data_IF_047553796820
#
_entry.id   IF_047553796820
#
_cell.length_a   1.000
_cell.length_b   1.000
_cell.length_c   1.000
_cell.angle_alpha   90.00
_cell.angle_beta   90.00
_cell.angle_gamma   90.00
#
_symmetry.space_group_name_H-M   'P 1'
#
loop_
_entity.id
_entity.type
_entity.pdbx_description
1 polymer ?
#
# COMPACT_ATOMS: atom_id res chain seq x y z
N UNK A 1 -9.34 15.14 3.27
CA UNK A 1 -8.46 15.12 4.55
C UNK A 1 -8.39 13.38 5.21
N UNK A 2 -7.54 12.92 5.86
CA UNK A 2 -7.77 11.53 6.17
C UNK A 2 -8.56 11.36 7.54
N UNK A 3 -9.07 10.37 6.95
CA UNK A 3 -10.02 10.05 8.16
C UNK A 3 -9.72 8.46 8.73
N UNK A 4 -9.52 8.24 9.95
CA UNK A 4 -9.22 6.62 10.24
C UNK A 4 -10.75 5.67 10.14
N UNK A 5 -12.19 6.00 10.22
CA UNK A 5 -13.29 5.60 10.40
C UNK A 5 -13.70 5.43 9.14
N UNK A 6 -13.29 5.63 8.26
CA UNK A 6 -13.54 5.54 6.06
C UNK A 6 -12.60 5.69 5.55
N UNK A 7 -11.13 5.39 5.95
CA UNK A 7 -10.03 5.38 4.98
C UNK A 7 -9.54 4.18 5.56
N UNK A 8 -8.84 3.16 4.85
CA UNK A 8 -7.86 1.92 5.48
C UNK A 8 -6.57 2.87 4.92
N UNK A 9 -5.18 3.22 5.83
CA UNK A 9 -4.10 3.04 5.84
C UNK A 9 -3.11 2.20 5.18
N UNK A 10 -2.02 2.24 4.64
CA UNK A 10 -1.23 1.12 4.22
C UNK A 10 0.23 1.51 4.93
N UNK A 11 0.88 0.80 5.03
CA UNK A 11 2.51 1.30 4.90
C UNK A 11 3.60 0.58 5.56
N UNK A 12 4.43 0.55 4.82
CA UNK A 12 5.57 -0.62 4.86
C UNK A 12 6.17 -0.71 6.66
N UNK A 13 5.48 -1.70 7.27
CA UNK A 13 6.33 -2.65 8.79
C UNK A 13 7.23 -1.85 9.03
N UNK A 14 8.72 -2.03 8.72
CA UNK A 14 9.78 -2.27 9.16
C UNK A 14 10.44 -0.57 7.96
N UNK A 15 10.44 -0.33 7.14
CA UNK A 15 10.99 0.44 6.26
C UNK A 15 10.27 1.59 6.39
N UNK A 16 10.91 3.03 6.20
CA UNK A 16 10.60 4.05 5.68
C UNK A 16 10.08 4.19 4.13
N UNK A 17 9.13 4.99 4.11
CA UNK A 17 8.19 4.66 3.04
C UNK A 17 7.09 5.68 3.00
N UNK A 18 6.38 6.17 1.94
CA UNK A 18 4.71 6.51 1.95
C UNK A 18 3.61 5.93 2.95
N UNK A 19 3.03 6.79 3.44
CA UNK A 19 1.13 6.16 3.35
C UNK A 19 0.77 5.57 1.86
N UNK A 20 0.17 5.04 1.94
CA UNK A 20 -0.95 5.17 1.43
C UNK A 20 -2.31 5.13 1.85
N UNK A 21 -3.70 6.19 1.12
CA UNK A 21 -4.83 5.89 1.39
C UNK A 21 -5.50 5.41 0.63
N UNK A 22 -6.68 4.41 1.51
CA UNK A 22 -7.74 3.79 0.43
C UNK A 22 -8.80 4.10 0.68
N UNK A 23 -9.60 4.42 -0.22
CA UNK A 23 -10.89 4.77 0.19
C UNK A 23 -12.32 4.60 -0.66
N UNK A 24 -13.24 4.53 -0.32
CA UNK A 24 -14.35 3.82 -0.62
C UNK A 24 -14.91 2.75 -0.18
N UNK A 25 -15.74 1.77 -1.29
CA UNK A 25 -16.21 0.20 -1.60
C UNK A 25 -14.82 -0.26 -1.52
N UNK A 26 -14.11 -1.37 -0.56
CA UNK A 26 -12.82 -1.65 -0.79
C UNK A 26 -12.62 -3.23 -0.60
N UNK A 27 -12.30 -4.19 -1.73
CA UNK A 27 -12.39 -5.63 -1.74
C UNK A 27 -11.13 -6.15 -1.83
N UNK A 28 -10.80 -7.11 -1.25
CA UNK A 28 -9.20 -7.94 -0.52
C UNK A 28 -8.41 -7.47 -2.01
N UNK A 29 -9.07 -7.60 -3.04
CA UNK A 29 -8.12 -7.20 -4.60
C UNK A 29 -7.98 -5.95 -4.40
N UNK A 30 -8.54 -5.03 -4.19
CA UNK A 30 -7.33 -3.75 -3.93
C UNK A 30 -6.54 -3.38 -2.99
N UNK A 31 -7.00 -4.21 -1.73
CA UNK A 31 -6.42 -4.49 -0.79
C UNK A 31 -4.45 -4.68 -1.38
N UNK A 32 -4.69 -5.65 -1.83
CA UNK A 32 -3.58 -6.43 -2.00
C UNK A 32 -2.56 -5.50 -3.28
N UNK A 33 -3.32 -5.01 -4.01
CA UNK A 33 -3.15 -4.31 -5.07
C UNK A 33 -1.99 -2.73 -4.42
N UNK A 34 -2.98 -2.30 -3.16
CA UNK A 34 -2.48 -0.98 -2.26
C UNK A 34 -1.35 -1.29 -1.86
N UNK A 35 -1.40 -2.76 -1.45
CA UNK A 35 0.13 -3.20 -0.31
C UNK A 35 1.15 -3.10 -1.37
N UNK A 36 0.87 -3.99 -2.54
CA UNK A 36 1.83 -3.97 -3.06
C UNK A 36 2.47 -2.64 -3.96
N UNK A 37 1.33 -1.35 -4.18
CA UNK A 37 1.66 -0.11 -4.67
C UNK A 37 2.60 0.07 -3.25
N UNK A 38 1.82 0.52 -1.87
CA UNK A 38 3.13 0.45 -0.76
C UNK A 38 4.10 0.53 -0.69
N UNK A 39 4.71 -1.34 -0.74
CA UNK A 39 5.74 -1.92 -0.90
C UNK A 39 7.19 -0.69 -1.98
N UNK A 40 6.47 -0.99 -3.27
CA UNK A 40 6.94 -0.63 -4.29
C UNK A 40 7.43 0.79 -4.14
N UNK A 41 6.87 1.93 -3.02
CA UNK A 41 7.25 2.93 -3.33
C UNK A 41 8.51 3.21 -1.89
N UNK A 42 8.85 2.07 -1.39
CA UNK A 42 9.86 1.80 -0.38
C UNK A 42 11.16 1.53 -1.09
N UNK A 43 12.08 1.27 0.26
CA UNK A 43 13.86 0.50 -0.39
C UNK A 43 13.41 -0.85 -0.37
N UNK A 44 12.59 -1.74 -0.47
CA UNK A 44 11.98 -2.95 -0.84
C UNK A 44 12.82 -3.23 -1.95
N UNK A 45 13.45 -4.59 -2.34
CA UNK A 45 14.11 -5.08 -3.16
C UNK A 45 12.77 -5.76 -3.88
N UNK A 46 12.85 -5.82 -5.41
CA UNK A 46 12.63 -6.31 -5.99
C UNK A 46 12.32 -8.08 -5.48
N UNK A 47 11.23 -8.38 -5.91
CA UNK A 47 11.11 -10.20 -5.41
C UNK A 47 11.42 -10.16 -3.73
N UNK A 48 11.64 -9.43 -3.12
CA UNK A 48 11.89 -9.77 -1.53
C UNK A 48 10.19 -9.62 -1.28
N UNK A 49 9.86 -10.35 -0.05
CA UNK A 49 8.66 -10.22 0.59
C UNK A 49 8.69 -9.19 1.52
N UNK A 50 7.99 -8.36 1.23
CA UNK A 50 7.47 -7.06 2.31
C UNK A 50 6.50 -7.20 3.02
N UNK A 51 6.47 -6.67 4.07
CA UNK A 51 5.47 -6.75 5.22
C UNK A 51 4.91 -5.22 5.48
N UNK A 52 3.77 -5.20 4.73
CA UNK A 52 2.76 -4.21 4.76
C UNK A 52 1.69 -4.16 6.24
N UNK A 53 1.78 -3.05 6.75
CA UNK A 53 0.70 -2.86 7.86
C UNK A 53 -0.63 -2.02 7.27
N UNK A 54 -1.95 -2.21 7.76
CA UNK A 54 -2.84 -2.06 7.45
C UNK A 54 -3.96 -1.52 8.87
N UNK A 55 -4.30 -0.23 8.60
CA UNK A 55 -4.73 0.91 9.81
C UNK A 55 -6.10 0.80 9.41
N UNK A 56 -7.33 0.26 10.21
CA UNK A 56 -8.52 0.28 9.85
C UNK A 56 -9.23 1.19 11.11
N UNK A 57 -9.86 1.99 11.32
CA UNK A 57 -9.94 2.53 12.93
C UNK A 57 -8.90 1.99 13.73
N UNK A 58 -9.46 1.52 14.52
CA UNK A 58 -8.46 0.91 15.98
C UNK A 58 -8.03 -1.03 15.43
N UNK A 59 -8.44 -1.06 14.20
CA UNK A 59 -7.76 -2.75 14.17
C UNK A 59 -6.23 -2.53 13.21
N UNK A 60 -5.25 -3.12 13.51
CA UNK A 60 -4.54 -3.09 12.66
C UNK A 60 -3.94 -4.74 12.33
N UNK A 61 -2.85 -5.01 11.22
CA UNK A 61 -3.12 -6.29 10.82
C UNK A 61 -1.94 -5.85 9.51
N UNK A 62 -0.86 -6.79 9.38
CA UNK A 62 0.37 -7.13 9.16
C UNK A 62 -0.14 -8.07 7.83
N UNK A 63 0.19 -7.75 6.52
CA UNK A 63 0.38 -8.71 5.37
C UNK A 63 1.33 -8.59 4.87
N UNK A 64 1.66 -9.86 3.82
CA UNK A 64 2.92 -10.19 3.46
C UNK A 64 2.36 -10.21 1.80
N UNK A 65 3.42 -9.10 1.05
CA UNK A 65 3.45 -8.83 -0.51
C UNK A 65 4.68 -8.78 -1.03
N UNK A 66 4.75 -9.38 -2.22
CA UNK A 66 6.28 -9.61 -2.99
C UNK A 66 6.25 -8.14 -3.54
N UNK A 67 7.24 -7.45 -3.16
CA UNK A 67 7.66 -6.12 -3.76
C UNK A 67 7.91 -6.26 -5.08
N UNK A 68 6.74 -5.34 -5.72
CA UNK A 68 7.17 -5.65 -7.16
C UNK A 68 8.09 -4.71 -8.23
N UNK A 69 8.73 -4.80 -9.35
CA UNK A 69 9.56 -4.05 -9.87
C UNK A 69 9.23 -2.84 -10.08
N UNK A 70 10.35 -1.98 -10.21
CA UNK A 70 10.11 -0.27 -10.32
C UNK A 70 9.64 -0.18 -11.47
N UNK A 71 8.35 0.70 -11.74
CA UNK A 71 7.42 0.92 -12.73
C UNK A 71 6.31 -0.30 -12.73
N UNK A 72 6.31 -1.11 -12.02
CA UNK A 72 5.04 -1.80 -12.45
C UNK A 72 3.35 -1.45 -12.09
N UNK A 73 3.87 -0.60 -11.55
CA UNK A 73 2.10 0.61 -11.48
C UNK A 73 2.16 2.23 -12.53
N UNK A 74 3.21 1.65 -13.59
CA UNK A 74 3.14 3.33 -14.02
C UNK A 74 1.95 3.73 -14.73
N UNK A 75 1.08 2.94 -14.90
CA UNK A 75 0.03 2.93 -15.85
C UNK A 75 -1.12 3.37 -15.11
N UNK A 76 -0.95 3.36 -13.56
CA UNK A 76 -1.99 3.59 -12.72
C UNK A 76 -1.46 5.15 -11.76
N UNK A 77 -0.43 5.71 -12.27
CA UNK A 77 0.00 7.00 -12.36
C UNK A 77 -1.37 7.95 -13.03
N UNK A 78 -1.78 9.11 -12.20
CA UNK A 78 -2.21 10.31 -12.45
C UNK A 78 -0.69 10.94 -13.01
N UNK A 79 -0.87 11.13 -14.60
CA UNK A 79 0.23 12.28 -15.06
C UNK A 79 -0.47 12.91 -15.50
N UNK A 80 0.08 14.14 -15.61
CA UNK A 80 -0.47 15.63 -15.84
C UNK A 80 -0.47 15.65 -17.44
N UNK A 81 -1.26 15.84 -18.06
CA UNK A 81 -1.73 15.89 -19.46
C UNK A 81 -1.70 17.54 -19.71
#
# INVERSE_FOLDING_TARGET
LYDPDVHIRLRHANMPGPDALLSGTITEEDLMTAARITASYTKAKPGETAQVRIYHGERTRDIEVIAPKGGAFSDLLISKG
#
